data_IF_293295476517
#
_entry.id   IF_293295476517
#
_cell.length_a   1.000
_cell.length_b   1.000
_cell.length_c   1.000
_cell.angle_alpha   90.00
_cell.angle_beta   90.00
_cell.angle_gamma   90.00
#
_symmetry.space_group_name_H-M   'P 1'
#
loop_
_entity.id
_entity.type
_entity.pdbx_description
1 polymer ?
#
# COMPACT_ATOMS: atom_id res chain seq x y z
N UNK A 1 -11.37 28.66 11.45
CA UNK A 1 -10.17 28.85 12.47
C UNK A 1 -8.83 28.17 11.36
N UNK A 2 -7.85 29.39 11.32
CA UNK A 2 -6.48 29.19 11.29
C UNK A 2 -5.61 28.48 12.26
N UNK A 3 -4.53 27.68 11.39
CA UNK A 3 -3.67 27.27 12.48
C UNK A 3 -2.84 28.22 13.02
N UNK A 4 -2.44 27.79 14.26
CA UNK A 4 -1.38 29.12 14.77
C UNK A 4 0.18 28.48 14.68
N UNK A 5 0.78 28.64 13.93
CA UNK A 5 2.24 28.08 13.51
C UNK A 5 2.99 28.11 14.94
N UNK A 6 2.78 29.34 15.79
CA UNK A 6 3.94 29.79 16.76
C UNK A 6 3.66 28.64 17.81
N UNK A 7 2.32 28.65 18.47
CA UNK A 7 1.95 26.62 19.09
C UNK A 7 2.69 25.74 18.25
N UNK A 8 2.29 25.21 17.40
CA UNK A 8 3.08 24.11 16.94
C UNK A 8 4.54 23.99 16.75
N UNK A 9 5.48 25.45 16.40
CA UNK A 9 6.91 25.68 16.41
C UNK A 9 7.64 25.35 17.70
N UNK A 10 6.74 25.88 18.61
CA UNK A 10 7.35 24.88 20.38
C UNK A 10 7.00 23.72 20.78
N UNK A 11 6.04 22.87 19.56
CA UNK A 11 6.29 21.50 19.75
C UNK A 11 7.02 20.61 19.14
N UNK A 12 7.19 21.31 17.81
CA UNK A 12 8.87 20.88 16.67
C UNK A 12 9.89 20.52 17.62
N UNK A 13 10.39 21.49 18.41
CA UNK A 13 11.52 21.35 19.51
C UNK A 13 11.54 20.50 20.28
N UNK A 14 10.21 19.70 21.02
CA UNK A 14 9.98 18.68 21.65
C UNK A 14 9.91 17.14 21.35
N UNK A 15 9.56 16.99 19.79
CA UNK A 15 9.13 16.34 19.14
C UNK A 15 10.71 16.15 18.62
N UNK A 16 11.88 16.74 18.50
CA UNK A 16 13.36 16.70 17.51
C UNK A 16 14.13 16.28 18.96
N UNK A 17 13.43 16.84 19.84
CA UNK A 17 14.74 16.13 21.21
C UNK A 17 14.30 14.77 21.40
N UNK A 18 12.62 14.01 21.45
CA UNK A 18 12.53 12.73 21.32
C UNK A 18 12.70 11.52 20.77
N UNK A 19 12.86 12.13 18.97
CA UNK A 19 13.57 11.54 18.04
C UNK A 19 14.75 11.19 17.95
N UNK A 20 15.85 12.04 18.85
CA UNK A 20 17.12 11.97 19.02
C UNK A 20 17.35 10.29 20.42
N UNK A 21 16.83 10.76 21.53
CA UNK A 21 16.00 9.73 22.29
C UNK A 21 15.88 8.32 21.64
N UNK A 22 15.31 7.97 20.56
CA UNK A 22 14.45 7.41 20.16
C UNK A 22 15.85 6.50 19.53
N UNK A 23 16.56 7.24 18.99
CA UNK A 23 17.90 6.46 18.15
C UNK A 23 18.54 5.55 18.73
N UNK A 24 18.96 5.75 20.24
CA UNK A 24 19.50 5.16 20.94
C UNK A 24 18.71 3.71 21.29
N UNK A 25 17.40 3.80 21.62
CA UNK A 25 16.36 3.02 21.98
C UNK A 25 16.18 2.18 20.92
N UNK A 26 16.05 2.59 19.82
CA UNK A 26 15.93 1.93 18.39
C UNK A 26 17.26 1.03 18.01
N UNK A 27 18.39 1.48 18.08
CA UNK A 27 19.57 0.92 18.45
C UNK A 27 19.61 -0.34 19.13
N UNK A 28 19.42 -0.22 20.25
CA UNK A 28 19.29 -1.07 21.45
C UNK A 28 18.23 -2.73 21.26
N UNK A 29 16.44 -1.81 20.43
CA UNK A 29 15.78 -3.12 19.77
C UNK A 29 16.16 -3.78 18.85
N UNK A 30 16.71 -3.11 17.39
CA UNK A 30 17.91 -3.63 16.44
C UNK A 30 18.99 -4.52 16.91
N UNK A 31 19.63 -3.88 17.64
CA UNK A 31 20.38 -5.31 18.12
C UNK A 31 19.67 -6.62 19.37
N UNK A 32 19.14 -6.53 19.72
CA UNK A 32 18.34 -7.17 20.29
C UNK A 32 17.76 -8.36 19.45
N UNK A 33 16.97 -7.50 18.45
CA UNK A 33 16.14 -8.43 17.61
C UNK A 33 17.47 -9.41 16.26
N UNK A 34 18.53 -8.76 16.28
CA UNK A 34 19.39 -9.80 15.57
C UNK A 34 20.43 -10.52 16.45
N UNK A 35 20.09 -10.57 17.95
CA UNK A 35 20.90 -11.09 18.39
C UNK A 35 20.02 -12.56 18.46
N UNK A 36 18.46 -12.53 18.47
CA UNK A 36 17.58 -13.12 18.91
C UNK A 36 17.56 -14.36 17.33
N UNK A 37 17.04 -13.66 16.29
CA UNK A 37 16.84 -13.84 14.88
C UNK A 37 18.08 -14.86 14.60
N UNK A 38 19.51 -14.77 14.92
CA UNK A 38 20.56 -14.89 15.08
C UNK A 38 21.26 -16.15 15.57
N UNK A 39 20.49 -16.28 16.94
CA UNK A 39 21.07 -17.19 17.82
C UNK A 39 19.86 -19.14 17.21
N UNK A 40 20.93 -19.68 17.09
CA UNK A 40 21.02 -20.89 16.30
C UNK A 40 20.31 -22.24 17.52
N UNK A 41 20.27 -21.42 18.44
CA UNK A 41 19.56 -22.21 19.99
C UNK A 41 18.34 -22.05 19.26
N UNK A 42 17.90 -21.54 18.95
CA UNK A 42 16.07 -21.53 18.59
C UNK A 42 15.89 -23.01 17.96
N UNK A 43 15.06 -23.21 18.96
CA UNK A 43 13.94 -24.43 18.26
C UNK A 43 12.93 -23.95 16.78
N UNK A 44 13.36 -23.73 16.15
CA UNK A 44 12.54 -24.03 14.66
C UNK A 44 11.51 -24.86 14.64
N UNK A 45 11.27 -26.15 15.29
CA UNK A 45 10.57 -27.04 14.94
C UNK A 45 9.21 -26.50 16.21
N UNK A 46 9.77 -26.36 17.44
CA UNK A 46 8.73 -26.05 18.46
C UNK A 46 8.23 -24.58 17.62
N UNK A 47 8.37 -23.34 16.82
CA UNK A 47 7.85 -22.53 16.23
C UNK A 47 7.07 -23.52 14.98
N UNK A 48 7.22 -24.50 14.23
CA UNK A 48 6.65 -24.84 13.56
C UNK A 48 5.48 -25.52 13.85
N UNK A 49 5.32 -25.77 14.97
CA UNK A 49 4.34 -26.96 15.60
C UNK A 49 3.37 -25.94 16.44
N UNK A 50 4.23 -24.64 17.01
CA UNK A 50 3.19 -23.42 17.17
C UNK A 50 2.73 -22.71 16.13
N UNK A 51 3.11 -22.84 14.92
CA UNK A 51 1.90 -22.16 13.96
C UNK A 51 1.12 -23.42 13.48
N UNK A 52 1.60 -24.39 13.59
CA UNK A 52 0.47 -25.29 12.54
C UNK A 52 -0.39 -25.69 14.10
N UNK A 53 -0.32 -25.30 14.98
CA UNK A 53 -1.43 -25.63 16.07
C UNK A 53 -2.75 -24.14 16.36
N UNK A 54 -1.72 -22.77 15.47
CA UNK A 54 -2.12 -21.66 15.89
C UNK A 54 -3.86 -21.98 15.11
N UNK A 55 -4.84 -20.94 15.56
CA UNK A 55 -5.82 -20.85 15.13
C UNK A 55 -5.91 -18.91 14.75
N UNK A 56 -6.42 -18.65 13.38
CA UNK A 56 -6.02 -17.12 13.62
C UNK A 56 -6.97 -17.02 12.30
N UNK A 57 -7.35 -15.88 12.26
CA UNK A 57 -8.64 -15.15 11.11
C UNK A 57 -7.92 -14.41 10.05
N UNK A 58 -6.26 -14.74 10.03
CA UNK A 58 -5.25 -14.40 9.06
C UNK A 58 -4.62 -15.65 8.44
N UNK A 59 -3.64 -15.36 7.36
CA UNK A 59 -2.51 -15.74 7.26
C UNK A 59 -1.35 -16.18 7.62
N UNK A 60 -0.87 -17.08 8.59
CA UNK A 60 0.33 -17.08 9.13
C UNK A 60 1.08 -17.66 8.02
N UNK A 61 2.78 -17.26 8.18
CA UNK A 61 3.66 -17.63 7.14
C UNK A 61 4.35 -18.53 7.57
N UNK A 62 4.73 -20.21 6.77
CA UNK A 62 5.22 -21.09 7.26
C UNK A 62 6.93 -20.54 7.54
N UNK A 63 7.79 -21.59 7.68
CA UNK A 63 9.00 -21.24 7.76
C UNK A 63 10.09 -22.18 6.65
N UNK A 64 10.29 -21.42 5.85
CA UNK A 64 10.71 -22.80 4.65
C UNK A 64 12.55 -22.90 5.09
N UNK A 65 13.27 -21.60 5.59
CA UNK A 65 14.77 -21.87 5.85
C UNK A 65 15.03 -21.61 7.09
N UNK A 66 16.11 -21.48 7.87
CA UNK A 66 16.50 -20.91 9.00
C UNK A 66 16.33 -19.23 9.02
N UNK A 67 15.71 -18.98 10.54
CA UNK A 67 15.37 -17.33 10.44
C UNK A 67 16.55 -16.19 10.12
N UNK A 68 17.59 -16.54 10.36
CA UNK A 68 19.12 -15.55 10.02
C UNK A 68 19.73 -15.85 8.40
N UNK A 69 19.13 -16.76 7.41
CA UNK A 69 19.11 -16.79 6.18
C UNK A 69 19.34 -15.92 5.54
N UNK A 70 20.10 -15.58 4.64
CA UNK A 70 20.55 -14.37 3.70
C UNK A 70 20.69 -14.60 2.74
N UNK A 71 20.13 -13.90 1.56
CA UNK A 71 20.30 -14.52 0.13
C UNK A 71 20.26 -13.19 -0.43
N UNK A 72 21.55 -13.41 -1.87
CA UNK A 72 21.93 -12.37 -2.49
C UNK A 72 20.79 -12.20 -3.85
N UNK A 73 20.36 -10.99 -3.73
CA UNK A 73 19.88 -10.85 -4.90
C UNK A 73 20.24 -11.38 -6.66
N UNK A 74 19.05 -11.99 -6.92
CA UNK A 74 19.84 -12.08 -8.86
C UNK A 74 20.32 -11.05 -9.28
N UNK A 75 20.78 -11.40 -9.97
CA UNK A 75 20.64 -10.28 -11.27
C UNK A 75 19.99 -9.23 -12.14
N UNK A 76 19.86 -8.09 -11.95
CA UNK A 76 18.93 -7.60 -12.92
C UNK A 76 18.57 -7.49 -14.05
N UNK A 77 17.31 -8.02 -15.06
CA UNK A 77 17.76 -7.77 -16.55
C UNK A 77 18.73 -6.20 -16.55
N UNK A 78 18.88 -6.57 -18.11
CA UNK A 78 19.45 -5.53 -18.31
C UNK A 78 18.38 -4.49 -19.26
N UNK A 79 17.75 -4.91 -19.67
CA UNK A 79 16.46 -3.85 -20.22
C UNK A 79 15.38 -4.25 -19.28
N UNK A 80 14.84 -3.57 -18.98
CA UNK A 80 13.40 -3.91 -18.32
C UNK A 80 12.54 -2.53 -17.83
N UNK A 81 10.90 -2.59 -17.66
CA UNK A 81 10.15 -1.20 -17.91
C UNK A 81 9.61 -1.43 -15.86
N UNK A 82 10.12 -0.85 -15.13
CA UNK A 82 9.22 -0.41 -13.78
C UNK A 82 7.97 0.24 -14.01
N UNK A 83 6.80 -0.30 -13.82
CA UNK A 83 5.11 0.74 -13.86
C UNK A 83 4.76 0.20 -12.55
N UNK A 84 4.27 1.66 -11.93
CA UNK A 84 3.60 1.89 -10.74
C UNK A 84 2.22 2.89 -10.92
N UNK A 85 1.40 2.59 -10.13
CA UNK A 85 -0.06 3.38 -9.77
C UNK A 85 0.30 3.87 -8.56
N UNK A 86 -0.74 4.91 -7.95
CA UNK A 86 -0.89 5.44 -6.85
C UNK A 86 -1.97 6.16 -6.88
N UNK A 87 -2.81 5.90 -5.91
CA UNK A 87 -4.26 7.15 -5.95
C UNK A 87 -4.55 7.73 -4.24
N UNK A 88 -4.94 8.85 -4.87
CA UNK A 88 -5.36 9.32 -3.33
C UNK A 88 -6.97 9.92 -4.06
N UNK A 89 -7.25 9.99 -2.92
CA UNK A 89 -9.39 10.72 -3.08
C UNK A 89 -9.48 11.94 -2.26
N UNK A 90 -10.26 12.79 -2.24
CA UNK A 90 -11.30 13.96 -1.60
C UNK A 90 -12.67 13.12 -1.50
N UNK A 91 -12.71 12.83 -0.27
CA UNK A 91 -14.08 11.87 0.27
C UNK A 91 -15.69 13.02 -0.23
N UNK A 92 -16.77 12.34 0.42
CA UNK A 92 -17.70 12.88 0.05
C UNK A 92 -17.78 14.01 1.25
N UNK A 93 -18.14 15.32 0.86
CA UNK A 93 -18.46 16.37 2.03
C UNK A 93 -19.76 16.86 2.24
N UNK A 94 -20.36 15.91 3.84
CA UNK A 94 -21.47 15.95 3.71
C UNK A 94 -22.32 16.89 4.07
N UNK A 95 -21.46 17.75 4.09
CA UNK A 95 -21.78 19.25 4.63
C UNK A 95 -22.13 20.34 3.26
N UNK A 96 -21.72 19.83 2.04
CA UNK A 96 -22.05 20.74 0.88
C UNK A 96 -23.45 20.18 0.45
N UNK A 97 -24.05 21.73 -0.50
CA UNK A 97 -25.28 21.20 -1.42
C UNK A 97 -25.42 20.00 -2.29
N UNK A 98 -23.76 19.96 -2.92
CA UNK A 98 -23.46 19.15 -4.26
C UNK A 98 -22.45 17.61 -3.52
N UNK A 99 -23.44 16.64 -3.35
CA UNK A 99 -22.57 15.26 -2.83
C UNK A 99 -21.81 15.37 -4.33
N UNK A 100 -20.31 14.99 -3.99
CA UNK A 100 -19.56 14.26 -4.99
C UNK A 100 -18.35 13.95 -4.05
N UNK A 101 -17.14 13.40 -4.89
CA UNK A 101 -16.23 13.20 -4.22
C UNK A 101 -15.01 12.93 -5.64
N UNK A 102 -13.63 13.00 -5.04
CA UNK A 102 -12.88 12.94 -6.37
C UNK A 102 -11.25 11.71 -6.22
N UNK A 103 -11.67 10.88 -7.32
CA UNK A 103 -10.02 10.57 -7.10
C UNK A 103 -9.43 11.06 -8.03
N UNK A 104 -7.80 10.78 -7.67
CA UNK A 104 -6.65 11.21 -8.52
C UNK A 104 -5.76 9.67 -8.57
N UNK A 105 -5.38 9.16 -9.95
CA UNK A 105 -4.49 8.03 -10.18
C UNK A 105 -3.41 8.67 -10.36
N UNK A 106 -2.08 8.73 -9.64
CA UNK A 106 -0.66 8.75 -10.66
C UNK A 106 -0.61 7.39 -11.08
N UNK A 107 0.36 7.75 -11.98
CA UNK A 107 0.75 6.54 -13.03
C UNK A 107 2.51 6.99 -12.78
N UNK A 108 3.15 6.19 -12.97
CA UNK A 108 4.79 6.51 -13.15
C UNK A 108 5.09 5.10 -14.13
N UNK A 109 5.55 5.24 -14.97
CA UNK A 109 6.76 4.25 -16.12
C UNK A 109 8.14 4.69 -15.97
N UNK A 110 8.85 3.49 -15.51
CA UNK A 110 10.59 4.24 -16.15
C UNK A 110 11.06 2.65 -16.79
N UNK A 111 11.82 3.09 -17.75
CA UNK A 111 12.73 1.89 -18.56
C UNK A 111 13.82 2.31 -17.78
N UNK A 112 14.40 1.31 -17.95
CA UNK A 112 16.03 0.94 -17.42
C UNK A 112 16.74 0.21 -18.77
N UNK A 113 17.86 0.45 -18.88
CA UNK A 113 18.59 0.08 -19.86
C UNK A 113 19.49 0.94 -20.65
N UNK A 114 19.77 0.42 -22.15
CA UNK A 114 20.49 1.75 -23.17
C UNK A 114 20.09 2.95 -23.40
N UNK A 115 18.62 2.71 -23.38
CA UNK A 115 17.68 3.69 -23.44
C UNK A 115 16.61 4.10 -22.38
N UNK A 116 17.28 5.01 -21.55
CA UNK A 116 16.61 5.14 -20.69
C UNK A 116 15.56 6.18 -20.78
N UNK A 117 14.39 5.92 -19.85
CA UNK A 117 13.44 7.20 -20.11
C UNK A 117 12.19 7.04 -18.58
N UNK A 118 11.42 7.92 -18.39
CA UNK A 118 10.65 8.28 -17.39
C UNK A 118 9.30 9.06 -18.08
N UNK A 119 8.33 8.21 -17.76
CA UNK A 119 6.98 9.04 -17.74
C UNK A 119 6.18 8.86 -16.62
N UNK A 120 5.49 10.44 -16.37
CA UNK A 120 4.54 10.39 -15.03
C UNK A 120 3.43 11.26 -15.72
N UNK A 121 1.96 10.65 -15.22
CA UNK A 121 0.78 11.09 -15.38
C UNK A 121 -0.20 10.99 -14.31
N UNK A 122 -0.90 12.05 -14.60
CA UNK A 122 -2.30 12.08 -13.27
C UNK A 122 -3.41 12.25 -14.28
N UNK A 123 -4.44 11.59 -13.73
CA UNK A 123 -5.90 10.99 -13.59
C UNK A 123 -6.72 11.21 -12.74
N UNK A 124 -7.00 12.82 -12.60
CA UNK A 124 -7.81 13.20 -11.90
C UNK A 124 -9.29 12.89 -11.89
N UNK A 125 -10.34 12.49 -11.59
CA UNK A 125 -11.93 12.29 -12.03
C UNK A 125 -12.91 12.45 -11.07
N UNK A 126 -13.49 13.65 -11.33
CA UNK A 126 -14.68 13.96 -10.33
C UNK A 126 -15.87 13.28 -10.65
N UNK A 127 -16.47 12.61 -9.32
CA UNK A 127 -17.73 11.73 -9.49
C UNK A 127 -19.11 12.64 -8.57
N UNK A 128 -19.79 12.47 -9.41
CA UNK A 128 -20.98 13.47 -9.04
C UNK A 128 -22.63 13.40 -9.31
N UNK A 129 -22.50 12.02 -10.72
CA UNK A 129 -23.66 11.62 -10.84
C UNK A 129 -24.62 10.56 -9.48
N UNK A 130 -25.69 10.88 -9.60
CA UNK A 130 -26.50 9.92 -8.71
C UNK A 130 -26.24 8.44 -8.74
N UNK A 131 -25.79 7.57 -9.89
CA UNK A 131 -25.22 6.51 -10.04
C UNK A 131 -23.62 6.27 -9.28
N UNK A 132 -22.76 7.65 -9.38
CA UNK A 132 -21.48 7.45 -9.27
C UNK A 132 -21.23 7.14 -7.34
N UNK A 133 -22.73 7.57 -6.68
CA UNK A 133 -22.79 7.97 -5.37
C UNK A 133 -23.04 7.20 -4.50
N UNK A 134 -23.52 6.19 -4.95
CA UNK A 134 -24.05 4.70 -4.42
C UNK A 134 -23.31 3.40 -5.45
N UNK A 135 -23.19 2.36 -4.39
CA UNK A 135 -23.18 1.43 -4.83
C UNK A 135 -24.38 0.49 -5.19
N UNK A 136 -25.04 -0.51 -5.46
CA UNK A 136 -26.52 -0.93 -5.65
C UNK A 136 -26.17 -2.43 -6.06
N UNK A 137 -26.56 -3.24 -4.86
CA UNK A 137 -25.87 -4.61 -4.83
C UNK A 137 -26.80 -5.64 -5.85
N UNK A 138 -26.51 -6.23 -6.74
CA UNK A 138 -27.33 -7.27 -7.71
C UNK A 138 -28.24 -7.82 -7.00
N UNK A 139 -29.52 -7.80 -6.30
CA UNK A 139 -30.40 -8.45 -5.87
C UNK A 139 -31.80 -8.26 -5.50
N UNK A 140 -32.89 -8.89 -5.36
CA UNK A 140 -34.02 -8.04 -5.16
C UNK A 140 -33.68 -7.73 -3.85
N UNK A 141 -34.16 -6.67 -3.41
CA UNK A 141 -34.41 -5.93 -1.81
C UNK A 141 -32.76 -5.39 -1.55
N UNK A 142 -32.12 -4.98 -1.97
CA UNK A 142 -31.07 -4.87 -1.66
C UNK A 142 -30.58 -3.30 -1.15
N UNK A 143 -30.44 -2.59 -0.32
CA UNK A 143 -30.15 -1.25 -0.34
C UNK A 143 -29.01 -0.82 -0.70
N UNK A 144 -29.19 0.27 -0.98
CA UNK A 144 -28.05 1.25 -1.33
C UNK A 144 -27.22 1.26 -0.89
N UNK A 145 -25.77 1.61 -1.50
CA UNK A 145 -24.72 1.62 -0.23
C UNK A 145 -23.86 3.07 -0.77
N UNK A 146 -24.19 4.47 -0.07
CA UNK A 146 -23.13 5.70 -0.45
C UNK A 146 -21.66 5.18 -0.42
N UNK A 147 -20.98 5.58 -1.67
CA UNK A 147 -19.39 5.85 -1.98
C UNK A 147 -18.89 6.44 -1.28
N UNK A 148 -18.41 6.60 0.07
CA UNK A 148 -17.86 7.29 1.13
C UNK A 148 -16.78 6.29 2.07
N UNK A 149 -16.19 7.01 2.65
CA UNK A 149 -14.99 6.10 3.67
C UNK A 149 -14.52 4.90 3.12
N UNK A 150 -14.27 3.94 3.84
CA UNK A 150 -13.62 2.80 3.28
C UNK A 150 -14.09 2.08 1.55
N UNK A 151 -15.63 2.34 1.05
CA UNK A 151 -16.31 2.19 0.31
C UNK A 151 -15.27 2.85 -1.02
N UNK A 152 -15.15 4.49 -0.48
CA UNK A 152 -14.83 5.05 -1.91
C UNK A 152 -12.97 4.44 -1.76
N UNK A 153 -12.37 4.52 -0.74
CA UNK A 153 -10.98 3.92 -0.54
C UNK A 153 -11.15 2.11 -1.26
N UNK A 154 -11.54 1.56 -1.31
CA UNK A 154 -12.04 0.30 -2.20
C UNK A 154 -12.49 1.01 -3.71
N UNK A 155 -12.74 1.73 -3.83
CA UNK A 155 -13.11 2.44 -5.50
C UNK A 155 -11.83 2.88 -6.08
N UNK A 156 -10.98 3.39 -5.08
CA UNK A 156 -9.88 3.93 -5.68
C UNK A 156 -8.42 3.12 -5.53
N UNK A 157 -8.46 1.98 -5.08
CA UNK A 157 -7.58 0.99 -4.90
C UNK A 157 -7.90 -0.27 -6.33
N UNK A 158 -9.28 0.04 -7.34
CA UNK A 158 -9.66 -0.85 -7.57
C UNK A 158 -9.16 0.02 -9.53
N UNK A 159 -9.80 1.18 -8.80
CA UNK A 159 -9.23 2.26 -10.25
C UNK A 159 -7.51 1.99 -10.33
N UNK A 160 -6.83 2.50 -9.21
CA UNK A 160 -5.68 1.52 -9.28
C UNK A 160 -4.94 1.16 -10.20
N UNK A 161 -5.67 -0.45 -9.42
CA UNK A 161 -5.27 -1.84 -10.23
C UNK A 161 -5.65 -1.76 -11.60
N UNK A 162 -6.78 -0.86 -11.92
CA UNK A 162 -6.95 -0.61 -13.26
C UNK A 162 -6.13 -0.15 -14.48
N UNK A 163 -5.79 1.11 -13.93
CA UNK A 163 -5.13 1.95 -14.76
C UNK A 163 -3.44 1.11 -15.09
N UNK A 164 -2.77 0.41 -13.91
CA UNK A 164 -1.66 -0.53 -14.04
C UNK A 164 -1.90 -1.66 -14.48
N UNK A 165 -3.40 -2.51 -15.05
CA UNK A 165 -2.96 -3.18 -15.85
C UNK A 165 -3.61 -2.96 -17.02
N UNK A 166 -3.71 -1.36 -17.50
CA UNK A 166 -3.97 -0.85 -18.92
C UNK A 166 -2.43 -0.46 -19.11
N UNK A 167 -1.70 -0.08 -18.15
CA UNK A 167 -0.54 0.12 -18.64
C UNK A 167 0.27 -0.35 -18.84
N UNK A 168 0.60 -1.92 -18.04
CA UNK A 168 1.25 -3.13 -18.41
C UNK A 168 0.82 -3.72 -19.43
N UNK A 169 -0.64 -3.87 -20.44
CA UNK A 169 -0.82 -4.51 -21.36
C UNK A 169 -0.59 -3.77 -22.44
N UNK A 170 -0.41 -2.48 -22.23
CA UNK A 170 0.47 -1.50 -23.38
C UNK A 170 1.60 -2.41 -23.85
N UNK A 171 2.63 -2.77 -22.72
CA UNK A 171 4.07 -2.80 -23.12
C UNK A 171 4.27 -4.14 -23.86
N UNK A 172 5.61 -3.68 -25.19
CA UNK A 172 5.85 -4.48 -25.77
C UNK A 172 5.50 -6.14 -25.58
N UNK A 173 4.98 -7.04 -26.12
CA UNK A 173 4.78 -8.23 -25.88
C UNK A 173 6.61 -8.86 -25.91
N UNK A 174 7.17 -9.41 -24.70
CA UNK A 174 8.00 -10.58 -24.17
C UNK A 174 9.01 -9.09 -24.04
N UNK A 175 8.90 -8.00 -22.90
CA UNK A 175 9.66 -6.99 -22.57
C UNK A 175 9.49 -7.55 -21.17
N UNK A 176 10.74 -7.58 -20.05
CA UNK A 176 10.82 -7.82 -18.87
C UNK A 176 10.12 -6.43 -18.32
N UNK A 177 9.48 -6.31 -17.93
CA UNK A 177 7.95 -5.78 -16.80
C UNK A 177 8.24 -5.69 -15.32
N UNK A 178 7.99 -5.15 -14.85
CA UNK A 178 7.39 -5.12 -13.43
C UNK A 178 6.48 -3.95 -13.10
N UNK A 179 5.35 -4.81 -12.37
CA UNK A 179 4.00 -3.86 -12.23
C UNK A 179 4.38 -3.60 -10.86
N UNK A 180 4.32 -2.40 -10.19
CA UNK A 180 4.11 -2.21 -8.18
C UNK A 180 2.90 -1.15 -8.82
N UNK A 181 2.20 -1.91 -7.62
CA UNK A 181 0.93 -1.37 -6.58
C UNK A 181 1.21 -1.17 -5.18
N UNK A 182 0.98 0.05 -4.43
CA UNK A 182 0.81 -0.06 -3.47
C UNK A 182 -0.31 -0.18 -2.36
N UNK A 183 -0.09 -1.31 -1.26
CA UNK A 183 -0.53 -2.11 -0.75
C UNK A 183 -1.13 -3.28 -0.89
N UNK A 184 -1.44 -4.34 -0.25
CA UNK A 184 -1.93 -5.50 -0.27
C UNK A 184 -3.10 -6.25 -1.67
N UNK A 185 -2.52 -7.01 -2.59
CA UNK A 185 -3.46 -7.67 -3.71
C UNK A 185 -4.90 -8.03 -2.80
N UNK A 186 -4.79 -8.24 -1.81
CA UNK A 186 -6.11 -9.10 -0.91
C UNK A 186 -6.64 -7.55 -0.42
N UNK A 187 -8.10 -6.93 -0.82
CA UNK A 187 -8.75 -6.27 -0.50
C UNK A 187 -9.43 -6.17 0.89
N UNK A 188 -8.61 -6.47 1.92
CA UNK A 188 -9.04 -6.88 3.20
C UNK A 188 -10.28 -5.91 3.44
N UNK A 189 -10.73 -4.73 3.35
CA UNK A 189 -11.62 -3.94 3.20
C UNK A 189 -13.05 -4.42 3.22
N UNK A 190 -13.29 -5.64 2.50
CA UNK A 190 -14.41 -6.13 2.01
C UNK A 190 -14.50 -7.84 2.99
N UNK A 191 -13.43 -8.13 3.97
CA UNK A 191 -14.63 -9.32 5.13
C UNK A 191 -15.26 -8.05 5.74
N UNK A 192 -16.44 -8.18 5.96
CA UNK A 192 -17.44 -7.82 7.01
C UNK A 192 -18.14 -9.19 7.11
#
# INVERSE_FOLDING_TARGET
MSLDLTKVAAQVGGMVARLKDAREERQKHLQNALDVIGNEAIDLDALKRKIAASKTTWLVADLADGLASHYGAPPTPAEFTVTATDGSHIDVDRHRATRCYLINIGSVIIHYGAEPGAALDSFPSLYSGDDDLVITPSGVGAREQPIEGTLLGIKRAVEECRYLAKIAAGLPAGSSSLALLDGSLILWGLEA
#
